data_IF_453699076862
#
_entry.id   IF_453699076862
#
_cell.length_a   1.000
_cell.length_b   1.000
_cell.length_c   1.000
_cell.angle_alpha   90.00
_cell.angle_beta   90.00
_cell.angle_gamma   90.00
#
_symmetry.space_group_name_H-M   'P 1'
#
loop_
_entity.id
_entity.type
_entity.pdbx_description
1 polymer ?
#
# COMPACT_ATOMS: atom_id res chain seq x y z
N UNK A 1 -10.19 -14.57 -19.70
CA UNK A 1 -9.59 -15.66 -19.22
C UNK A 1 -10.03 -14.72 -17.48
N UNK A 2 -10.53 -15.35 -16.87
CA UNK A 2 -11.23 -15.24 -15.26
C UNK A 2 -10.31 -14.96 -14.62
N UNK A 3 -9.74 -14.52 -13.87
CA UNK A 3 -8.57 -13.82 -12.78
C UNK A 3 -9.23 -14.69 -11.49
N UNK A 4 -8.27 -15.21 -11.19
CA UNK A 4 -8.99 -15.68 -9.60
C UNK A 4 -7.72 -15.72 -8.52
N UNK A 5 -8.23 -16.01 -7.31
CA UNK A 5 -7.74 -15.97 -6.00
C UNK A 5 -6.17 -16.65 -6.07
N UNK A 6 -6.07 -17.58 -6.80
CA UNK A 6 -4.84 -18.39 -7.05
C UNK A 6 -4.18 -17.66 -8.17
N UNK A 7 -4.14 -16.87 -8.94
CA UNK A 7 -3.75 -16.17 -9.65
C UNK A 7 -3.24 -14.56 -9.17
N UNK A 8 -3.67 -14.16 -7.77
CA UNK A 8 -2.96 -13.42 -7.53
C UNK A 8 -1.87 -13.45 -6.53
N UNK A 9 -2.65 -14.62 -5.90
CA UNK A 9 -1.65 -14.83 -3.88
C UNK A 9 0.21 -15.31 -4.19
N UNK A 10 0.09 -15.37 -5.55
CA UNK A 10 1.82 -15.41 -5.80
C UNK A 10 2.73 -14.23 -5.81
N UNK A 11 1.97 -13.38 -6.61
CA UNK A 11 2.38 -11.96 -6.36
C UNK A 11 2.38 -11.61 -4.96
N UNK A 12 1.42 -11.25 -4.10
CA UNK A 12 0.81 -10.87 -2.80
C UNK A 12 2.29 -11.70 -1.98
N UNK A 13 2.63 -13.09 -2.09
CA UNK A 13 3.26 -13.66 -1.45
C UNK A 13 4.92 -12.93 -1.64
N UNK A 14 5.53 -12.95 -2.94
CA UNK A 14 6.45 -12.41 -3.39
C UNK A 14 6.67 -10.81 -2.58
N UNK A 15 5.95 -9.70 -2.53
CA UNK A 15 5.60 -9.10 -1.92
C UNK A 15 5.60 -9.17 -0.23
N UNK A 16 5.33 -9.70 0.26
CA UNK A 16 5.21 -10.42 1.54
C UNK A 16 6.12 -10.80 2.18
N UNK A 17 7.11 -11.59 1.32
CA UNK A 17 8.69 -12.19 1.50
C UNK A 17 9.81 -10.76 1.26
N UNK A 18 9.53 -10.32 0.16
CA UNK A 18 10.37 -8.91 0.24
C UNK A 18 10.37 -7.93 1.35
N UNK A 19 9.44 -7.44 2.07
CA UNK A 19 8.94 -6.99 3.57
C UNK A 19 8.83 -7.63 4.72
N UNK A 20 9.59 -9.05 4.39
CA UNK A 20 9.75 -9.46 5.87
C UNK A 20 7.56 -10.04 6.39
N UNK A 21 6.52 -9.36 6.13
CA UNK A 21 5.40 -9.42 6.59
C UNK A 21 4.43 -10.96 6.31
N UNK A 22 3.44 -10.69 6.78
CA UNK A 22 2.61 -11.69 6.73
C UNK A 22 1.25 -11.52 5.36
N UNK A 23 1.22 -12.59 4.52
CA UNK A 23 0.18 -12.28 3.18
C UNK A 23 -0.49 -11.70 3.81
N UNK A 24 -1.23 -11.65 4.99
CA UNK A 24 -2.44 -11.29 5.40
C UNK A 24 -2.16 -9.58 5.95
N UNK A 25 -1.18 -9.09 5.75
CA UNK A 25 -0.95 -7.91 5.98
C UNK A 25 -0.72 -7.23 4.56
N UNK A 26 -0.78 -7.80 3.42
CA UNK A 26 -0.71 -7.53 1.87
C UNK A 26 -2.25 -7.29 1.33
N UNK A 27 -2.58 -8.17 1.38
CA UNK A 27 -4.11 -8.88 0.63
C UNK A 27 -4.57 -9.16 2.05
N UNK A 28 -6.19 -9.08 1.71
CA UNK A 28 -7.43 -9.43 2.78
C UNK A 28 -8.48 -9.34 1.46
N UNK A 29 -9.27 -10.09 1.36
CA UNK A 29 -10.39 -10.87 0.50
C UNK A 29 -12.12 -10.19 1.07
N UNK A 30 -11.96 -9.67 2.50
CA UNK A 30 -13.42 -9.60 2.69
C UNK A 30 -12.70 -8.31 3.71
N UNK A 31 -13.41 -7.21 3.96
CA UNK A 31 -13.81 -6.18 5.30
C UNK A 31 -13.18 -7.56 6.83
N UNK A 32 -12.31 -6.53 7.15
CA UNK A 32 -12.16 -7.19 8.54
C UNK A 32 -12.29 -6.49 9.78
N UNK A 33 -12.96 -4.82 9.39
CA UNK A 33 -12.86 -3.97 10.71
C UNK A 33 -13.25 -2.67 9.63
N UNK A 34 -13.35 -1.69 10.71
CA UNK A 34 -14.52 -0.66 10.68
C UNK A 34 -13.54 0.10 10.02
N UNK A 35 -12.70 0.05 9.42
CA UNK A 35 -11.96 0.83 8.25
C UNK A 35 -10.94 -0.45 7.59
N UNK A 36 -11.10 -1.33 6.51
CA UNK A 36 -10.55 -1.70 6.08
C UNK A 36 -10.61 -2.04 4.11
N UNK A 37 -9.32 -2.45 3.82
CA UNK A 37 -9.12 -2.40 2.48
C UNK A 37 -8.90 -3.98 2.40
N UNK A 38 -9.62 -4.88 1.43
CA UNK A 38 -9.44 -6.19 0.37
C UNK A 38 -9.76 -5.82 -0.81
N UNK A 39 -9.48 -7.04 -1.46
CA UNK A 39 -9.70 -7.02 -3.02
C UNK A 39 -10.88 -8.30 -3.16
N UNK A 40 -11.64 -7.60 -3.93
CA UNK A 40 -12.43 -8.58 -4.80
C UNK A 40 -12.27 -8.92 -5.74
N UNK A 41 -12.76 -10.25 -6.35
CA UNK A 41 -12.51 -10.39 -7.42
C UNK A 41 -13.55 -11.03 -8.33
N UNK A 42 -14.03 -10.45 -9.34
CA UNK A 42 -15.46 -11.12 -10.28
C UNK A 42 -14.87 -10.68 -11.59
N UNK A 43 -16.05 -11.10 -12.52
CA UNK A 43 -15.91 -11.27 -14.20
C UNK A 43 -15.83 -10.18 -14.92
N UNK A 44 -15.80 -8.95 -13.76
CA UNK A 44 -15.09 -7.76 -14.53
C UNK A 44 -14.23 -6.97 -14.12
N UNK A 45 -13.29 -8.11 -13.07
CA UNK A 45 -12.31 -7.95 -13.03
C UNK A 45 -11.57 -7.88 -11.38
N UNK A 46 -10.40 -6.99 -10.91
CA UNK A 46 -9.86 -6.90 -10.05
C UNK A 46 -10.34 -5.83 -9.12
N UNK A 47 -11.04 -5.57 -8.02
CA UNK A 47 -11.64 -4.60 -7.37
C UNK A 47 -10.65 -4.47 -6.20
N UNK A 48 -9.66 -3.39 -5.75
CA UNK A 48 -9.34 -3.06 -4.79
C UNK A 48 -10.08 -1.86 -4.16
N UNK A 49 -10.87 -2.10 -2.58
CA UNK A 49 -11.96 -1.28 -2.10
C UNK A 49 -11.44 -1.12 -0.95
N UNK A 50 -11.85 0.41 -0.38
CA UNK A 50 -11.51 0.75 0.78
C UNK A 50 -13.09 0.50 1.29
N UNK A 51 -13.23 -0.01 2.34
CA UNK A 51 -14.81 0.18 2.83
C UNK A 51 -14.76 1.03 4.89
N UNK A 52 -15.84 1.32 5.30
CA UNK A 52 -15.92 1.70 6.46
C UNK A 52 -16.51 0.76 7.45
N UNK A 53 -17.14 1.66 8.55
CA UNK A 53 -17.99 0.98 9.20
C UNK A 53 -18.74 0.39 8.63
N UNK A 54 -19.83 -0.82 9.14
CA UNK A 54 -21.08 -1.74 8.59
C UNK A 54 -20.82 -1.94 6.54
N UNK A 55 -19.70 -2.00 6.38
CA UNK A 55 -19.52 -2.34 5.13
C UNK A 55 -19.51 -0.95 3.93
N UNK A 56 -19.72 -0.21 4.41
CA UNK A 56 -20.02 0.83 3.30
C UNK A 56 -18.56 1.38 2.42
N UNK A 57 -18.85 1.57 1.28
CA UNK A 57 -17.98 1.53 0.15
C UNK A 57 -17.67 2.69 0.16
N UNK A 58 -16.62 3.23 0.56
CA UNK A 58 -15.90 4.88 0.53
C UNK A 58 -15.05 4.87 -0.57
N UNK A 59 -14.32 4.01 -1.30
CA UNK A 59 -13.26 4.06 -2.54
C UNK A 59 -13.10 2.76 -3.20
N UNK A 60 -13.54 2.88 -4.87
CA UNK A 60 -13.29 1.33 -5.32
C UNK A 60 -12.37 1.80 -6.59
N UNK A 61 -11.04 1.14 -6.85
CA UNK A 61 -10.30 0.98 -7.99
C UNK A 61 -10.18 -0.47 -8.53
N UNK A 62 -10.73 -0.34 -10.19
CA UNK A 62 -10.84 -1.73 -10.68
C UNK A 62 -9.45 -1.78 -11.57
N UNK A 63 -9.17 -2.91 -11.89
CA UNK A 63 -8.17 -3.29 -13.09
C UNK A 63 -8.39 -4.85 -13.67
N UNK A 64 -7.85 -4.65 -15.01
CA UNK A 64 -7.68 -6.08 -14.82
C UNK A 64 -6.33 -6.80 -14.55
N UNK A 65 -5.39 -5.81 -14.66
CA UNK A 65 -4.06 -6.03 -14.23
C UNK A 65 -3.38 -6.31 -12.88
N UNK A 66 -2.98 -7.66 -12.85
CA UNK A 66 -2.30 -8.17 -11.66
C UNK A 66 -1.50 -7.38 -11.16
N UNK A 67 -0.37 -6.63 -12.19
CA UNK A 67 0.43 -5.59 -11.15
C UNK A 67 0.29 -4.69 -10.77
N UNK A 68 -0.53 -3.90 -11.65
CA UNK A 68 -1.37 -2.54 -11.25
C UNK A 68 -2.15 -2.58 -9.84
N UNK A 69 -2.79 -4.23 -9.71
CA UNK A 69 -2.92 -4.52 -8.15
C UNK A 69 -2.46 -4.54 -7.38
N UNK A 70 -1.42 -5.26 -7.50
CA UNK A 70 0.52 -5.20 -7.11
C UNK A 70 0.83 -4.03 -6.56
N UNK A 71 0.64 -3.35 -7.75
CA UNK A 71 1.41 -1.88 -7.21
C UNK A 71 0.55 -0.67 -6.11
N UNK A 72 -1.13 -1.27 -6.18
CA UNK A 72 -1.67 -0.70 -5.27
C UNK A 72 -1.39 -1.27 -3.89
N UNK A 73 -1.88 -1.91 -3.73
CA UNK A 73 -1.14 -3.08 -2.50
C UNK A 73 -0.19 -2.26 -1.96
N UNK A 74 1.07 -2.73 -2.86
CA UNK A 74 2.47 -2.41 -2.33
C UNK A 74 2.39 -1.26 -2.22
N UNK A 75 1.65 -0.06 -2.38
CA UNK A 75 1.94 1.10 -2.10
C UNK A 75 1.36 1.34 -0.96
N UNK A 76 -0.01 0.77 -0.32
CA UNK A 76 -0.84 0.74 0.55
C UNK A 76 0.23 0.21 1.70
N UNK A 77 0.41 -1.16 1.71
CA UNK A 77 0.76 -1.55 2.92
C UNK A 77 2.03 -0.92 3.45
N UNK A 78 3.79 -0.17 2.50
CA UNK A 78 4.64 0.46 2.87
C UNK A 78 4.00 1.69 3.27
N UNK A 79 2.71 2.38 2.88
CA UNK A 79 2.03 3.47 3.57
C UNK A 79 2.10 3.14 5.24
N UNK A 80 1.51 2.21 5.43
CA UNK A 80 1.31 1.56 6.99
C UNK A 80 2.40 1.26 7.71
N UNK A 81 3.49 0.73 7.01
CA UNK A 81 4.99 0.33 7.62
C UNK A 81 5.73 1.50 7.65
N UNK A 82 5.59 2.36 6.79
CA UNK A 82 6.25 3.62 7.36
C UNK A 82 6.06 4.49 8.35
N UNK A 83 4.54 4.39 8.64
CA UNK A 83 3.79 4.71 9.81
C UNK A 83 4.43 4.01 11.20
N UNK A 84 4.01 3.03 11.48
CA UNK A 84 4.63 2.05 12.34
C UNK A 84 6.18 2.55 12.79
N UNK A 85 6.96 2.59 11.60
CA UNK A 85 8.10 3.17 11.64
C UNK A 85 8.33 4.64 12.46
N UNK A 86 7.53 5.80 11.99
CA UNK A 86 7.44 6.62 12.57
C UNK A 86 7.17 7.12 14.00
N UNK A 87 6.05 5.88 14.01
CA UNK A 87 5.59 5.72 15.66
C UNK A 87 6.43 5.29 16.64
N UNK A 88 7.46 4.31 15.78
CA UNK A 88 8.52 3.74 17.01
C UNK A 88 9.46 4.74 16.83
N UNK A 89 10.08 5.32 15.62
CA UNK A 89 11.40 6.55 16.13
C UNK A 89 10.95 7.38 17.35
N UNK A 90 9.48 8.07 16.95
CA UNK A 90 9.40 8.76 18.01
C UNK A 90 9.60 8.25 19.47
N UNK A 91 9.13 7.27 19.36
CA UNK A 91 8.70 6.43 21.49
C UNK A 91 10.77 6.08 21.90
N UNK A 92 11.54 5.66 20.45
CA UNK A 92 12.91 5.60 20.50
C UNK A 92 13.44 7.23 21.06
N UNK A 93 13.46 7.75 20.16
CA UNK A 93 14.22 9.47 20.08
C UNK A 93 12.87 10.30 20.30
N UNK A 94 12.46 10.55 21.42
CA UNK A 94 11.38 11.86 21.88
C UNK A 94 11.55 13.11 21.61
N UNK A 95 13.27 13.44 21.47
CA UNK A 95 13.61 14.83 21.15
C UNK A 95 13.73 14.67 20.08
N UNK A 96 13.86 13.56 19.17
CA UNK A 96 13.58 13.82 17.63
C UNK A 96 12.32 14.56 17.10
N UNK A 97 12.32 15.09 16.61
CA UNK A 97 10.89 15.45 15.72
C UNK A 97 11.33 14.15 13.76
N UNK A 98 9.97 13.91 14.11
CA UNK A 98 9.68 12.78 13.12
C UNK A 98 8.65 13.14 12.03
N UNK A 99 9.06 14.00 10.60
CA UNK A 99 8.26 14.47 9.83
C UNK A 99 7.54 13.91 9.24
N UNK A 100 6.50 14.03 8.06
CA UNK A 100 5.79 14.01 7.00
C UNK A 100 6.94 13.17 6.16
N UNK A 101 7.96 14.15 5.46
CA UNK A 101 9.05 13.81 4.65
C UNK A 101 9.88 12.67 4.95
N UNK A 102 10.34 12.59 6.35
CA UNK A 102 10.70 11.26 6.66
C UNK A 102 10.01 9.96 6.47
N UNK A 103 8.70 10.08 6.93
CA UNK A 103 7.94 8.92 6.73
C UNK A 103 7.76 8.75 5.19
N UNK A 104 7.55 9.81 4.27
CA UNK A 104 7.26 9.36 2.96
C UNK A 104 8.82 8.97 2.32
N UNK A 105 9.87 9.52 3.02
CA UNK A 105 11.18 8.86 2.50
C UNK A 105 11.39 7.17 3.11
N UNK A 106 10.93 7.02 4.30
CA UNK A 106 10.60 5.91 4.51
C UNK A 106 9.92 4.70 3.54
N UNK A 107 8.62 5.28 3.32
CA UNK A 107 7.87 4.66 2.50
C UNK A 107 8.63 4.10 1.09
N UNK A 108 9.05 5.24 0.27
CA UNK A 108 10.31 4.97 -0.99
C UNK A 108 11.22 3.62 -0.54
N UNK A 109 12.03 3.97 0.30
CA UNK A 109 13.12 3.07 0.79
C UNK A 109 12.33 1.72 0.96
N UNK A 110 11.15 1.22 1.39
CA UNK A 110 10.33 0.27 1.41
C UNK A 110 9.87 -0.31 -0.02
N UNK A 111 9.20 0.31 -0.98
CA UNK A 111 8.82 -0.08 -2.19
C UNK A 111 10.37 0.15 -3.06
N UNK A 112 11.56 0.72 -2.98
CA UNK A 112 12.75 0.15 -3.53
C UNK A 112 12.94 -1.09 -3.47
N UNK A 113 12.57 -1.89 -2.18
CA UNK A 113 12.94 -3.46 -2.03
C UNK A 113 11.94 -4.19 -2.97
N UNK A 114 10.68 -3.93 -3.26
CA UNK A 114 9.83 -4.57 -3.87
C UNK A 114 10.18 -4.33 -5.39
N UNK A 115 10.10 -3.32 -5.99
CA UNK A 115 10.29 -2.98 -7.38
C UNK A 115 11.00 -1.21 -7.47
N UNK A 116 11.98 -0.99 -7.99
CA UNK A 116 12.61 0.50 -8.37
C UNK A 116 11.91 1.36 -9.11
N UNK A 117 11.32 1.24 -9.79
CA UNK A 117 9.89 1.44 -10.89
C UNK A 117 9.02 2.52 -9.81
N UNK A 118 8.47 1.66 -9.21
CA UNK A 118 7.58 1.53 -7.96
C UNK A 118 7.81 3.24 -6.96
N UNK A 119 8.97 2.79 -6.60
CA UNK A 119 9.76 3.74 -5.55
C UNK A 119 10.44 5.23 -6.31
N UNK A 120 10.87 5.13 -7.73
CA UNK A 120 10.51 6.27 -8.66
C UNK A 120 9.21 6.81 -8.73
N UNK A 121 8.09 6.12 -9.02
CA UNK A 121 6.93 7.05 -9.49
C UNK A 121 6.22 7.21 -7.84
N UNK A 122 6.74 6.12 -6.53
CA UNK A 122 6.14 6.86 -5.21
C UNK A 122 6.99 8.66 -4.94
N UNK A 123 8.46 8.60 -5.38
CA UNK A 123 9.09 9.50 -5.05
C UNK A 123 8.40 10.75 -6.01
N UNK A 124 8.23 11.14 -7.36
CA UNK A 124 7.69 11.80 -7.91
C UNK A 124 6.74 12.28 -8.10
N UNK A 125 5.75 11.56 -7.11
CA UNK A 125 4.28 11.88 -6.83
C UNK A 125 4.54 12.67 -5.23
N UNK A 126 5.56 12.47 -4.78
CA UNK A 126 5.44 13.49 -3.04
C UNK A 126 6.07 14.81 -4.06
N UNK A 127 7.03 14.47 -4.51
CA UNK A 127 7.85 16.08 -4.83
C UNK A 127 7.25 17.08 -5.76
N UNK A 128 6.09 16.60 -6.57
CA UNK A 128 5.26 16.93 -7.18
C UNK A 128 4.17 17.76 -6.07
N UNK A 129 3.54 17.00 -5.06
CA UNK A 129 2.81 17.17 -4.38
C UNK A 129 3.22 18.23 -3.14
N UNK A 130 4.42 17.84 -2.44
CA UNK A 130 5.46 19.03 -1.68
C UNK A 130 6.11 19.74 -2.20
N UNK A 131 6.30 20.15 -3.66
CA UNK A 131 6.51 21.02 -4.54
C UNK A 131 6.42 22.74 -3.42
N UNK A 132 7.27 23.32 -3.34
CA UNK A 132 6.57 24.79 -2.77
C UNK A 132 6.13 25.21 -4.40
N UNK A 133 4.49 25.49 -4.33
CA UNK A 133 4.03 26.09 -5.24
C UNK A 133 4.56 27.99 -4.77
N UNK A 134 5.70 28.06 -5.55
CA UNK A 134 6.54 29.16 -5.68
C UNK A 134 7.45 29.16 -6.37
N UNK A 135 6.83 29.73 -8.07
CA UNK A 135 7.67 30.60 -8.98
C UNK A 135 7.77 32.09 -8.50
#
# INVERSE_FOLDING_TARGET
MTITVSDVMPAARDIAAKLEVSVRRVIAFSACSDFSTYVDIDGDGLHWIVAERAGREVKRRTTDSIDELMHWLAVEVTFQMAGEWAWEQRSRFPEREVTGTDRLAKQVELLRRLDGSWAVQAQAEYDDAYSPAFG
#
